data_IF_460611585127
#
_entry.id   IF_460611585127
#
_cell.length_a   1.000
_cell.length_b   1.000
_cell.length_c   1.000
_cell.angle_alpha   90.00
_cell.angle_beta   90.00
_cell.angle_gamma   90.00
#
_symmetry.space_group_name_H-M   'P 1'
#
loop_
_entity.id
_entity.type
_entity.pdbx_description
1 polymer ?
#
# COMPACT_ATOMS: atom_id res chain seq x y z
N UNK A 1 -16.69 22.31 2.69
CA UNK A 1 -15.94 23.07 2.34
C UNK A 1 -14.69 22.47 2.32
N UNK A 2 -14.42 22.98 1.23
CA UNK A 2 -12.87 22.45 0.85
C UNK A 2 -11.44 23.68 1.31
N UNK A 3 -10.82 23.26 1.71
CA UNK A 3 -9.86 23.92 1.97
C UNK A 3 -8.52 23.84 1.17
N UNK A 4 -7.88 24.85 1.00
CA UNK A 4 -6.75 24.98 0.09
C UNK A 4 -5.55 24.70 0.53
N UNK A 5 -5.02 23.67 -0.35
CA UNK A 5 -3.84 23.82 0.00
C UNK A 5 -2.77 24.80 -0.81
N UNK A 6 -2.04 25.68 -0.07
CA UNK A 6 -1.58 26.99 -0.92
C UNK A 6 -0.46 26.54 -1.15
N UNK A 7 0.03 25.85 -2.41
CA UNK A 7 1.34 25.84 -2.89
C UNK A 7 2.45 26.94 -3.10
N UNK A 8 2.86 27.40 -1.66
CA UNK A 8 3.71 28.69 -1.88
C UNK A 8 4.93 28.21 -3.60
N UNK A 9 4.51 29.17 -4.28
CA UNK A 9 5.51 28.68 -5.52
C UNK A 9 7.48 29.23 -4.98
N UNK A 10 8.09 28.50 -6.09
CA UNK A 10 9.24 29.28 -6.13
C UNK A 10 8.66 29.72 -7.94
N UNK A 11 7.93 31.22 -7.99
CA UNK A 11 7.68 31.84 -9.19
C UNK A 11 7.36 31.37 -9.86
N UNK A 12 5.99 32.02 -9.54
CA UNK A 12 4.64 31.61 -10.96
C UNK A 12 3.80 30.57 -10.33
N UNK A 13 2.44 31.17 -9.89
CA UNK A 13 1.36 30.97 -9.32
C UNK A 13 0.33 29.54 -9.85
N UNK A 14 0.13 28.83 -9.12
CA UNK A 14 -0.49 27.63 -8.83
C UNK A 14 -0.89 27.24 -7.58
N UNK A 15 -2.37 27.67 -7.39
CA UNK A 15 -2.72 27.03 -6.09
C UNK A 15 -3.93 25.77 -6.87
N UNK A 16 -3.48 24.57 -5.55
CA UNK A 16 -3.94 24.10 -6.12
C UNK A 16 -5.28 23.72 -5.03
N UNK A 17 -6.48 24.43 -5.17
CA UNK A 17 -7.72 24.62 -4.72
C UNK A 17 -8.41 23.12 -4.15
N UNK A 18 -8.16 22.23 -2.86
CA UNK A 18 -9.03 20.95 -2.98
C UNK A 18 -10.43 21.65 -2.64
N UNK A 19 -10.84 22.50 -3.12
CA UNK A 19 -12.85 23.13 -3.59
C UNK A 19 -13.09 22.17 -4.63
N UNK A 20 -13.88 21.61 -4.31
CA UNK A 20 -14.71 20.08 -4.66
C UNK A 20 -13.51 18.94 -5.62
N UNK A 21 -13.55 18.17 -4.82
CA UNK A 21 -13.02 16.71 -5.20
C UNK A 21 -14.34 15.95 -5.74
N UNK A 22 -13.71 16.66 -7.41
CA UNK A 22 -14.36 16.86 -8.33
C UNK A 22 -13.29 15.63 -9.16
N UNK A 23 -13.95 14.70 -10.34
CA UNK A 23 -13.72 13.43 -10.65
C UNK A 23 -11.91 13.48 -10.42
N UNK A 24 -11.52 14.71 -11.17
CA UNK A 24 -9.85 14.50 -11.39
C UNK A 24 -9.08 14.13 -10.73
N UNK A 25 -9.25 14.75 -8.72
CA UNK A 25 -8.26 14.10 -7.90
C UNK A 25 -8.60 12.30 -7.77
N UNK A 26 -9.66 11.79 -8.37
CA UNK A 26 -9.78 10.68 -8.05
C UNK A 26 -8.85 9.70 -8.99
N UNK A 27 -8.19 10.35 -10.05
CA UNK A 27 -7.44 9.88 -11.11
C UNK A 27 -6.43 9.97 -10.37
N UNK A 28 -5.28 8.64 -10.54
CA UNK A 28 -4.12 8.47 -10.27
C UNK A 28 -3.06 9.69 -10.90
N UNK A 29 -2.55 9.99 -10.17
CA UNK A 29 -1.60 11.28 -10.75
C UNK A 29 -0.49 10.52 -11.68
N UNK A 30 -0.72 9.97 -12.84
CA UNK A 30 0.31 8.98 -13.60
C UNK A 30 1.15 10.05 -13.60
N UNK A 31 1.42 11.42 -13.75
CA UNK A 31 2.16 12.47 -14.45
C UNK A 31 3.54 12.52 -13.47
N UNK A 32 3.32 11.99 -12.31
CA UNK A 32 4.40 12.43 -11.20
C UNK A 32 5.44 11.55 -11.41
N UNK A 33 5.35 10.16 -12.30
CA UNK A 33 6.50 9.13 -12.89
C UNK A 33 7.78 9.69 -13.83
N UNK A 34 8.68 8.96 -13.87
CA UNK A 34 9.39 9.01 -14.92
C UNK A 34 8.67 8.68 -16.07
N UNK A 35 9.28 9.88 -17.19
CA UNK A 35 8.37 9.56 -18.79
C UNK A 35 8.51 8.13 -19.26
N UNK A 36 8.85 7.31 -19.35
CA UNK A 36 9.19 5.95 -19.50
C UNK A 36 8.13 5.12 -19.14
N UNK A 37 8.27 5.48 -17.68
CA UNK A 37 6.97 4.20 -16.95
C UNK A 37 5.68 5.06 -16.90
N UNK A 38 5.31 6.60 -17.12
CA UNK A 38 4.14 7.23 -17.74
C UNK A 38 3.18 6.48 -18.98
N UNK A 39 4.52 6.58 -20.12
CA UNK A 39 4.29 5.76 -20.56
C UNK A 39 3.37 4.54 -20.99
N UNK A 40 4.14 3.73 -20.64
CA UNK A 40 4.01 2.19 -20.24
C UNK A 40 2.60 2.39 -19.48
N UNK A 41 2.13 2.73 -18.68
CA UNK A 41 0.84 3.08 -17.21
C UNK A 41 -0.26 3.60 -18.35
N UNK A 42 0.14 4.51 -18.88
CA UNK A 42 -1.14 4.84 -19.93
C UNK A 42 -0.99 3.93 -21.24
N UNK A 43 -0.09 2.76 -21.59
CA UNK A 43 -0.50 2.43 -23.01
C UNK A 43 -1.09 1.09 -22.34
N UNK A 44 -0.89 0.36 -20.99
CA UNK A 44 -1.12 -0.75 -20.44
C UNK A 44 -2.66 -0.31 -20.47
N UNK A 45 -3.25 1.01 -19.72
CA UNK A 45 -4.27 1.18 -19.63
C UNK A 45 -5.44 1.23 -21.13
N UNK A 46 -4.64 1.75 -22.18
CA UNK A 46 -5.18 2.25 -23.23
C UNK A 46 -5.81 0.83 -24.42
N UNK A 47 -4.32 -0.60 -24.00
CA UNK A 47 -4.59 -1.46 -24.62
C UNK A 47 -4.99 -2.87 -23.80
N UNK A 48 -4.92 -2.77 -22.63
CA UNK A 48 -5.75 -3.84 -21.80
C UNK A 48 -6.48 -3.83 -21.06
N UNK A 49 -7.28 -1.90 -21.18
CA UNK A 49 -8.16 -1.73 -19.63
C UNK A 49 -7.51 -1.82 -18.56
N UNK A 50 -6.05 -2.00 -18.13
CA UNK A 50 -5.80 -1.92 -16.60
C UNK A 50 -5.76 -0.66 -16.06
N UNK A 51 -6.53 -0.96 -14.86
CA UNK A 51 -6.28 0.22 -14.38
C UNK A 51 -5.34 1.17 -13.40
N UNK A 52 -4.73 2.28 -14.33
CA UNK A 52 -4.01 2.90 -13.62
C UNK A 52 -3.68 3.56 -12.44
N UNK A 53 -4.65 3.02 -11.49
CA UNK A 53 -3.64 2.96 -10.12
C UNK A 53 -3.75 1.68 -10.00
N UNK A 54 -4.42 0.85 -10.20
CA UNK A 54 -3.96 -0.57 -10.04
C UNK A 54 -2.45 -0.49 -10.51
N UNK A 55 -2.13 -0.55 -11.53
CA UNK A 55 -0.66 -0.40 -12.53
C UNK A 55 0.35 0.54 -11.28
N UNK A 56 -0.01 1.90 -11.35
CA UNK A 56 0.62 2.18 -10.59
C UNK A 56 1.32 2.15 -8.99
N UNK A 57 0.44 1.55 -8.59
CA UNK A 57 -0.03 1.26 -6.83
C UNK A 57 1.48 -0.11 -7.02
N UNK A 58 1.12 -0.85 -7.90
CA UNK A 58 2.11 -2.22 -8.21
C UNK A 58 3.02 -1.88 -8.08
N UNK A 59 3.44 -0.62 -9.18
CA UNK A 59 4.63 -0.36 -10.11
C UNK A 59 5.63 0.39 -8.63
N UNK A 60 4.77 0.86 -7.46
CA UNK A 60 5.43 1.46 -6.35
C UNK A 60 5.60 0.68 -5.52
N UNK A 61 4.79 -0.41 -5.14
CA UNK A 61 5.08 -1.74 -4.26
C UNK A 61 6.35 -2.35 -4.40
N UNK A 62 6.26 -2.78 -5.88
CA UNK A 62 7.48 -3.38 -6.89
C UNK A 62 8.51 -2.87 -6.51
N UNK A 63 8.91 -1.21 -6.53
CA UNK A 63 9.82 -0.39 -6.61
C UNK A 63 10.62 -0.53 -4.74
N UNK A 64 9.55 -0.18 -4.11
CA UNK A 64 9.55 -0.41 -3.11
C UNK A 64 10.74 -1.59 -2.55
N UNK A 65 9.72 -2.90 -2.60
CA UNK A 65 10.17 -4.21 -2.66
C UNK A 65 11.47 -4.50 -2.69
N UNK A 66 12.18 -3.72 -3.90
CA UNK A 66 13.25 -3.67 -4.52
C UNK A 66 14.22 -2.62 -3.81
N UNK A 67 14.03 -1.94 -3.71
CA UNK A 67 14.91 -0.76 -3.03
C UNK A 67 15.20 -1.83 -1.05
N UNK A 68 13.80 -1.75 -0.26
CA UNK A 68 13.88 -2.90 0.76
C UNK A 68 14.47 -1.66 1.84
N UNK A 69 15.54 -2.10 2.48
CA UNK A 69 16.15 -1.51 3.41
C UNK A 69 17.72 -0.69 2.97
N UNK A 70 18.02 -1.06 1.66
CA UNK A 70 19.24 -0.19 1.75
C UNK A 70 19.00 1.24 1.06
N UNK A 71 17.90 1.61 0.89
CA UNK A 71 17.39 3.06 1.37
C UNK A 71 16.91 3.73 2.67
N UNK A 72 17.15 4.55 3.16
CA UNK A 72 16.63 5.11 4.20
C UNK A 72 16.72 6.71 4.15
N UNK A 73 16.14 7.68 4.21
CA UNK A 73 16.06 8.86 4.50
C UNK A 73 16.23 9.80 5.73
N UNK A 74 17.00 10.79 5.73
CA UNK A 74 17.30 11.35 7.22
C UNK A 74 16.44 12.71 6.49
N UNK A 75 15.43 13.18 7.58
CA UNK A 75 15.38 14.69 7.64
C UNK A 75 15.76 15.26 8.49
N UNK A 76 15.78 15.03 9.72
CA UNK A 76 16.50 15.26 11.17
C UNK A 76 16.53 14.39 12.37
N UNK A 77 17.38 14.05 13.02
CA UNK A 77 17.74 13.55 14.61
C UNK A 77 16.71 12.46 14.78
N UNK A 78 15.43 13.32 14.90
CA UNK A 78 14.29 12.39 15.36
C UNK A 78 13.25 11.59 14.39
N UNK A 79 13.99 12.03 13.26
CA UNK A 79 13.57 11.50 12.04
C UNK A 79 14.00 10.99 10.64
N UNK A 80 14.39 9.49 11.11
CA UNK A 80 14.48 8.87 9.88
C UNK A 80 13.78 7.68 9.09
N UNK A 81 13.73 7.61 8.12
CA UNK A 81 11.67 6.84 7.69
C UNK A 81 13.22 6.02 6.68
N UNK A 82 12.74 4.46 6.04
CA UNK A 82 12.23 3.91 5.03
C UNK A 82 11.58 3.93 3.96
N UNK A 83 11.07 3.16 3.39
CA UNK A 83 10.46 3.62 1.69
C UNK A 83 9.23 2.39 1.83
N UNK A 84 8.90 1.75 2.51
CA UNK A 84 7.96 0.79 3.39
C UNK A 84 6.52 1.07 2.53
N UNK A 85 5.60 0.94 1.72
CA UNK A 85 4.86 1.39 0.98
C UNK A 85 3.24 0.00 1.58
N UNK A 86 2.29 0.45 1.96
CA UNK A 86 1.03 -0.59 2.47
C UNK A 86 -0.23 -0.24 1.40
N UNK A 87 -0.74 -0.96 0.42
CA UNK A 87 -1.51 -0.32 -0.71
C UNK A 87 -3.03 -1.14 -0.35
N UNK A 88 -3.76 -0.37 -0.34
CA UNK A 88 -5.37 -1.27 -0.71
C UNK A 88 -5.75 -1.23 -1.89
N UNK A 89 -5.93 -1.96 -2.91
CA UNK A 89 -6.39 -1.60 -4.47
C UNK A 89 -8.43 -2.19 -4.42
N UNK A 90 -8.77 -0.66 -4.25
CA UNK A 90 -10.09 -1.48 -4.10
C UNK A 90 -11.32 -1.17 -4.99
N UNK A 91 -12.08 -2.45 -5.18
CA UNK A 91 -12.63 -2.39 -6.81
C UNK A 91 -13.49 -3.88 -6.74
N UNK A 92 -14.96 -3.73 -7.57
CA UNK A 92 -15.31 -4.59 -8.22
C UNK A 92 -14.71 -6.06 -8.16
N UNK A 93 -15.42 -6.96 -8.49
CA UNK A 93 -15.24 -7.74 -9.55
C UNK A 93 -15.10 -7.49 -10.87
N UNK A 94 -14.10 -8.16 -11.51
CA UNK A 94 -14.22 -8.00 -13.17
C UNK A 94 -13.70 -6.54 -13.33
N UNK A 95 -13.11 -5.90 -11.97
CA UNK A 95 -12.25 -4.78 -12.94
C UNK A 95 -11.18 -4.40 -13.48
N UNK A 96 -10.41 -5.64 -13.90
CA UNK A 96 -9.03 -5.87 -14.30
C UNK A 96 -8.02 -5.50 -13.14
N UNK A 97 -8.60 -5.20 -12.39
CA UNK A 97 -7.38 -4.83 -11.01
C UNK A 97 -6.59 -5.69 -10.55
N UNK A 98 -6.71 -7.35 -10.71
CA UNK A 98 -5.67 -8.37 -10.41
C UNK A 98 -5.01 -8.67 -11.31
N UNK A 99 -5.71 -8.90 -13.14
CA UNK A 99 -4.51 -8.96 -13.86
C UNK A 99 -3.62 -7.19 -14.08
N UNK A 100 -4.28 -6.67 -13.68
CA UNK A 100 -3.19 -5.14 -13.95
C UNK A 100 -1.72 -5.34 -13.07
N UNK A 101 -2.29 -6.32 -11.82
CA UNK A 101 -1.12 -6.75 -10.87
C UNK A 101 -0.48 -7.75 -10.63
N UNK A 102 -0.81 -8.70 -11.68
CA UNK A 102 -0.10 -10.02 -12.05
C UNK A 102 0.54 -9.42 -12.75
N UNK A 103 0.36 -8.77 -13.89
CA UNK A 103 1.65 -8.10 -15.01
C UNK A 103 2.35 -7.05 -14.81
N UNK A 104 2.33 -6.52 -13.39
CA UNK A 104 2.83 -5.93 -13.20
C UNK A 104 4.20 -6.53 -11.89
N UNK A 105 3.58 -7.47 -11.26
CA UNK A 105 4.50 -8.55 -10.15
C UNK A 105 5.23 -9.46 -10.95
N UNK A 106 5.45 -9.89 -12.47
CA UNK A 106 5.62 -10.74 -13.54
C UNK A 106 7.46 -10.52 -13.16
N UNK A 107 8.17 -9.35 -13.07
CA UNK A 107 9.45 -9.32 -12.87
C UNK A 107 9.92 -10.08 -11.42
N UNK A 108 9.47 -9.82 -10.67
CA UNK A 108 9.43 -10.63 -8.90
C UNK A 108 9.09 -11.76 -8.93
N UNK A 109 8.39 -12.27 -10.13
CA UNK A 109 7.71 -13.67 -9.84
C UNK A 109 8.56 -14.37 -10.46
N UNK A 110 9.35 -14.15 -11.52
CA UNK A 110 10.64 -14.49 -12.49
C UNK A 110 11.98 -14.55 -11.58
N UNK A 111 11.78 -13.64 -10.79
CA UNK A 111 12.85 -13.58 -9.55
C UNK A 111 12.76 -14.68 -8.63
N UNK A 112 11.92 -14.97 -7.86
CA UNK A 112 11.39 -15.61 -7.06
C UNK A 112 11.23 -17.53 -7.44
N UNK A 113 11.29 -17.38 -8.59
CA UNK A 113 11.32 -18.62 -9.17
C UNK A 113 13.37 -18.68 -9.40
N UNK A 114 13.60 -18.31 -9.87
CA UNK A 114 15.17 -18.14 -10.06
C UNK A 114 15.73 -17.93 -8.36
N UNK A 115 15.60 -17.94 -7.79
CA UNK A 115 15.73 -17.91 -6.16
C UNK A 115 15.51 -19.31 -5.52
N UNK A 116 14.49 -19.79 -5.45
CA UNK A 116 14.38 -20.94 -5.48
C UNK A 116 14.62 -22.37 -6.06
N UNK A 117 15.10 -22.22 -7.46
CA UNK A 117 15.93 -23.01 -7.74
C UNK A 117 17.66 -23.06 -7.42
N UNK A 118 17.89 -21.62 -7.38
CA UNK A 118 19.57 -21.28 -6.94
C UNK A 118 19.56 -21.83 -5.65
N UNK A 119 18.50 -21.91 -4.23
CA UNK A 119 18.76 -22.44 -3.37
C UNK A 119 18.37 -24.26 -3.59
N UNK A 120 17.72 -24.47 -3.86
CA UNK A 120 17.83 -25.29 -4.03
C UNK A 120 18.83 -26.90 -4.53
N UNK A 121 19.61 -25.93 -5.67
CA UNK A 121 20.80 -26.75 -6.32
C UNK A 121 22.28 -26.27 -5.00
N UNK A 122 22.10 -25.37 -3.88
CA UNK A 122 22.68 -24.88 -2.63
C UNK A 122 22.61 -25.86 -2.04
N UNK A 123 21.29 -26.18 -1.83
CA UNK A 123 21.20 -27.32 -0.44
C UNK A 123 21.82 -28.50 -0.98
N UNK A 124 21.35 -29.36 -2.49
CA UNK A 124 22.05 -30.34 -3.29
C UNK A 124 23.35 -30.69 -2.96
N UNK A 125 24.17 -29.37 -2.80
CA UNK A 125 25.71 -29.07 -2.72
C UNK A 125 26.13 -29.26 -1.34
N UNK A 126 25.75 -27.92 -0.70
CA UNK A 126 26.01 -28.40 1.12
C UNK A 126 25.52 -29.76 1.62
N UNK A 127 24.45 -30.37 1.45
CA UNK A 127 24.01 -31.53 1.91
C UNK A 127 25.77 -32.35 1.19
N UNK A 128 26.59 -32.66 0.46
CA UNK A 128 27.38 -33.31 0.52
C UNK A 128 28.35 -33.07 0.68
N UNK A 129 28.41 -32.06 1.55
CA UNK A 129 29.65 -31.68 2.14
C UNK A 129 30.17 -32.06 3.41
N UNK A 130 31.63 -32.44 3.36
CA UNK A 130 32.08 -32.92 4.51
C UNK A 130 31.73 -31.87 5.84
N UNK A 131 31.75 -32.43 7.07
CA UNK A 131 32.03 -31.53 8.50
C UNK A 131 33.25 -30.35 7.90
N UNK A 132 34.19 -30.76 7.90
CA UNK A 132 34.86 -29.51 7.46
C UNK A 132 34.63 -28.55 6.15
N UNK A 133 34.32 -28.77 5.22
CA UNK A 133 33.36 -27.80 4.12
C UNK A 133 32.52 -27.23 4.91
N UNK A 134 31.54 -27.99 5.68
CA UNK A 134 30.25 -27.25 6.28
C UNK A 134 31.03 -25.84 7.57
N UNK A 135 32.15 -26.46 8.52
CA UNK A 135 32.51 -25.49 8.87
C UNK A 135 33.39 -24.26 7.68
N UNK A 136 33.69 -24.32 6.85
CA UNK A 136 34.16 -23.74 5.69
C UNK A 136 33.23 -22.88 5.59
N UNK A 137 31.97 -23.19 5.05
CA UNK A 137 30.89 -22.37 4.69
C UNK A 137 30.48 -21.87 5.91
N UNK A 138 30.00 -21.73 6.90
CA UNK A 138 29.58 -21.74 8.58
C UNK A 138 30.83 -20.15 8.40
N UNK A 139 32.28 -19.91 8.27
CA UNK A 139 33.19 -19.24 8.21
C UNK A 139 32.52 -17.84 7.20
N UNK A 140 32.49 -18.60 5.71
CA UNK A 140 32.61 -17.47 5.21
C UNK A 140 30.97 -16.86 4.92
N UNK A 141 30.18 -17.65 5.26
CA UNK A 141 28.83 -16.96 4.89
C UNK A 141 28.31 -16.80 6.29
N UNK A 142 28.62 -16.96 7.37
CA UNK A 142 28.26 -16.78 9.18
C UNK A 142 26.62 -17.58 8.52
N UNK A 143 26.45 -18.78 7.91
CA UNK A 143 25.28 -19.15 8.00
C UNK A 143 25.60 -21.06 8.70
N UNK A 144 25.12 -21.81 9.47
CA UNK A 144 24.91 -23.41 9.23
C UNK A 144 24.04 -23.99 8.00
N UNK A 145 23.97 -23.38 7.42
CA UNK A 145 23.44 -24.11 6.29
C UNK A 145 22.92 -22.87 5.19
N UNK A 146 22.69 -23.68 3.67
CA UNK A 146 22.12 -22.32 3.06
C UNK A 146 21.20 -21.67 3.17
N UNK A 147 20.49 -20.30 2.92
CA UNK A 147 19.68 -19.54 3.08
C UNK A 147 19.14 -19.34 2.02
N UNK A 148 17.61 -19.34 2.04
CA UNK A 148 16.95 -19.09 0.55
C UNK A 148 16.76 -17.45 0.31
N UNK A 149 17.36 -16.77 -0.50
CA UNK A 149 16.33 -15.79 -0.86
C UNK A 149 15.36 -15.63 -1.46
N UNK A 150 14.28 -14.12 -0.55
CA UNK A 150 13.28 -14.06 -0.87
C UNK A 150 12.97 -13.13 -0.66
N UNK A 151 12.03 -12.02 -1.86
CA UNK A 151 11.80 -10.59 -1.89
C UNK A 151 9.95 -10.56 -1.87
N UNK A 152 9.44 -11.79 -2.22
CA UNK A 152 7.86 -11.54 -2.21
C UNK A 152 7.48 -12.92 -1.28
N UNK A 153 6.35 -12.44 -0.45
CA UNK A 153 5.64 -13.41 0.29
C UNK A 153 4.17 -13.62 0.13
N UNK A 154 3.34 -14.20 -0.29
CA UNK A 154 1.95 -14.43 -0.17
C UNK A 154 1.34 -14.59 1.14
N UNK A 155 1.37 -16.19 1.27
CA UNK A 155 1.07 -16.58 2.65
C UNK A 155 2.17 -17.28 3.47
N UNK A 156 2.05 -16.18 4.77
CA UNK A 156 3.13 -16.73 5.80
C UNK A 156 2.18 -16.41 6.98
N UNK A 157 2.49 -17.47 8.50
CA UNK A 157 2.33 -17.10 9.54
C UNK A 157 3.08 -15.92 10.39
N UNK A 158 2.74 -15.19 11.29
CA UNK A 158 3.53 -14.27 12.21
C UNK A 158 5.12 -14.73 12.17
N UNK A 159 5.41 -15.96 12.95
CA UNK A 159 6.41 -16.89 13.16
C UNK A 159 6.68 -16.61 11.86
N UNK A 160 6.69 -17.75 10.53
CA UNK A 160 7.18 -17.40 9.02
C UNK A 160 8.07 -16.05 8.54
N UNK A 161 7.35 -15.21 8.98
CA UNK A 161 7.33 -13.80 8.83
C UNK A 161 8.50 -13.07 9.05
N UNK A 162 8.64 -13.12 10.47
CA UNK A 162 9.55 -12.66 11.85
C UNK A 162 11.03 -13.87 11.13
N UNK A 163 11.05 -15.16 10.73
CA UNK A 163 12.11 -15.66 10.31
C UNK A 163 12.03 -15.49 8.93
N UNK A 164 11.62 -15.17 8.28
CA UNK A 164 12.27 -14.65 6.96
C UNK A 164 12.62 -13.17 7.06
N UNK A 165 11.95 -12.49 7.73
CA UNK A 165 12.84 -11.30 7.67
C UNK A 165 14.02 -11.15 8.48
N UNK A 166 14.14 -11.76 9.05
CA UNK A 166 15.44 -12.37 9.74
C UNK A 166 16.65 -12.98 9.30
N UNK A 167 16.08 -13.62 7.98
CA UNK A 167 17.19 -14.38 7.02
C UNK A 167 17.21 -13.35 5.81
N UNK A 168 16.55 -12.48 5.50
CA UNK A 168 16.35 -11.23 4.25
C UNK A 168 16.00 -10.03 5.01
N UNK A 169 17.29 -9.97 5.63
CA UNK A 169 17.55 -8.68 5.72
C UNK A 169 17.40 -7.26 4.77
N UNK A 170 17.32 -7.23 3.78
CA UNK A 170 16.66 -6.53 2.84
C UNK A 170 15.29 -6.11 3.17
N UNK A 171 14.32 -7.01 3.89
CA UNK A 171 13.31 -6.52 3.52
C UNK A 171 12.46 -7.58 2.52
N UNK A 172 11.41 -6.75 2.52
CA UNK A 172 9.93 -8.40 1.97
C UNK A 172 9.04 -7.28 1.40
N UNK A 173 8.45 -7.92 0.37
CA UNK A 173 7.39 -7.27 -0.06
C UNK A 173 5.31 -8.28 0.06
N UNK A 174 4.72 -8.33 0.57
CA UNK A 174 3.46 -8.95 1.04
C UNK A 174 2.71 -8.84 -0.35
N UNK A 175 2.50 -9.80 -0.97
CA UNK A 175 0.86 -9.54 -1.92
C UNK A 175 0.04 -10.40 -1.38
N UNK A 176 -1.29 -9.65 -0.93
CA UNK A 176 -2.23 -10.70 -0.98
C UNK A 176 -3.50 -10.28 -2.19
N UNK A 177 -3.97 -11.23 -2.99
CA UNK A 177 -4.99 -11.12 -3.98
C UNK A 177 -6.12 -10.73 -3.09
N UNK A 178 -6.24 -10.92 -2.33
CA UNK A 178 -7.44 -10.70 -1.28
C UNK A 178 -7.44 -10.30 0.39
N UNK A 179 -7.44 -8.82 0.74
CA UNK A 179 -6.81 -7.97 1.51
C UNK A 179 -7.30 -8.64 3.10
N UNK A 180 -8.76 -8.61 2.88
CA UNK A 180 -9.49 -9.11 3.39
C UNK A 180 -9.59 -10.42 4.35
N UNK A 181 -8.51 -11.35 4.02
CA UNK A 181 -7.73 -12.40 4.66
C UNK A 181 -7.14 -11.80 5.61
N UNK A 182 -6.08 -10.98 5.00
CA UNK A 182 -5.21 -10.80 6.19
C UNK A 182 -6.05 -10.14 7.82
N UNK A 183 -7.50 -8.98 7.72
CA UNK A 183 -7.44 -8.82 8.69
C UNK A 183 -8.64 -10.14 9.20
N UNK A 184 -8.84 -11.35 8.70
CA UNK A 184 -9.41 -12.40 9.54
C UNK A 184 -8.32 -13.02 10.50
N UNK A 185 -7.40 -13.26 9.84
CA UNK A 185 -6.20 -14.33 10.20
C UNK A 185 -5.81 -13.08 11.74
N UNK A 186 -6.17 -12.22 12.13
CA UNK A 186 -6.20 -11.40 13.07
C UNK A 186 -7.41 -11.27 14.24
N UNK A 187 -8.48 -12.49 13.71
CA UNK A 187 -9.66 -11.94 15.11
C UNK A 187 -9.02 -13.65 15.69
N UNK A 188 -8.75 -14.49 15.05
CA UNK A 188 -8.61 -16.10 16.25
C UNK A 188 -7.68 -15.36 17.39
N UNK A 189 -8.25 -16.29 18.27
CA UNK A 189 -8.14 -16.14 19.91
C UNK A 189 -6.32 -16.29 19.72
N UNK A 190 -6.01 -17.13 18.86
CA UNK A 190 -4.23 -17.33 18.65
C UNK A 190 -3.58 -16.44 18.27
N UNK A 191 -4.33 -15.32 17.83
CA UNK A 191 -3.87 -14.43 16.84
C UNK A 191 -3.06 -13.32 17.58
N UNK A 192 -3.91 -13.49 19.04
CA UNK A 192 -3.23 -12.16 19.85
C UNK A 192 -1.83 -11.90 19.70
N UNK A 193 -1.71 -10.03 19.40
CA UNK A 193 -0.51 -9.55 19.08
C UNK A 193 0.05 -10.01 17.14
N UNK A 194 -1.26 -10.23 16.59
CA UNK A 194 -0.15 -10.12 15.38
C UNK A 194 -0.99 -8.66 14.81
N UNK A 195 -1.88 -8.14 14.90
CA UNK A 195 -1.76 -6.97 14.85
C UNK A 195 -1.05 -5.92 14.89
N UNK A 196 -0.56 -5.85 16.55
CA UNK A 196 0.97 -4.96 17.11
C UNK A 196 1.89 -5.55 16.05
N UNK A 197 2.32 -6.66 15.79
CA UNK A 197 3.21 -7.12 14.81
C UNK A 197 3.18 -6.19 13.70
N UNK A 198 2.13 -6.21 12.83
CA UNK A 198 1.99 -5.23 11.65
C UNK A 198 2.06 -3.99 12.03
N UNK A 199 1.88 -3.67 12.98
CA UNK A 199 1.26 -2.00 13.65
C UNK A 199 3.54 -1.70 13.75
N UNK A 200 4.28 -2.66 14.67
CA UNK A 200 5.69 -2.37 14.73
C UNK A 200 6.45 -2.71 13.76
N UNK A 201 6.03 -3.61 12.37
CA UNK A 201 7.20 -3.55 11.25
C UNK A 201 6.68 -2.36 10.46
N UNK A 202 5.25 -2.00 10.18
CA UNK A 202 5.42 -0.48 9.82
C UNK A 202 6.24 0.77 10.09
N UNK A 203 6.21 0.57 11.14
CA UNK A 203 6.94 1.65 12.07
C UNK A 203 8.44 1.04 12.32
N UNK A 204 8.77 0.36 11.50
CA UNK A 204 10.26 0.01 11.24
C UNK A 204 11.16 -0.15 13.02
N UNK A 205 9.84 -1.05 13.93
CA UNK A 205 10.48 -0.97 15.07
C UNK A 205 11.20 -2.74 15.30
N UNK A 206 12.22 -2.53 15.97
CA UNK A 206 12.94 -4.42 16.48
C UNK A 206 12.01 -4.79 16.81
N UNK A 207 12.75 -6.05 16.25
CA UNK A 207 11.52 -7.16 16.38
C UNK A 207 12.34 -8.63 17.49
N UNK A 208 12.25 -8.45 18.76
CA UNK A 208 12.89 -9.30 19.99
C UNK A 208 12.07 -10.47 19.50
N UNK A 209 12.82 -11.94 19.33
CA UNK A 209 12.30 -13.44 18.98
C UNK A 209 12.32 -13.89 20.33
N UNK A 210 11.93 -14.53 21.11
CA UNK A 210 12.18 -15.33 22.43
C UNK A 210 11.08 -16.39 22.32
N UNK A 211 11.46 -17.44 21.70
CA UNK A 211 10.87 -19.18 21.98
C UNK A 211 11.64 -20.00 22.82
N UNK A 212 10.18 -20.93 23.31
CA UNK A 212 11.05 -21.45 24.19
C UNK A 212 11.85 -22.67 23.58
N UNK A 213 11.67 -22.87 22.44
CA UNK A 213 12.13 -24.30 22.11
C UNK A 213 12.61 -23.81 20.44
N UNK A 214 12.94 -22.39 20.11
CA UNK A 214 13.92 -22.12 19.11
C UNK A 214 15.25 -21.12 20.03
N UNK A 215 16.15 -20.74 18.85
CA UNK A 215 17.24 -20.05 19.59
C UNK A 215 16.72 -18.46 19.27
N UNK A 216 17.26 -17.69 20.24
CA UNK A 216 16.44 -16.50 20.08
C UNK A 216 16.92 -15.45 18.62
N UNK A 217 16.36 -14.46 18.22
CA UNK A 217 17.08 -14.04 17.39
C UNK A 217 16.45 -12.87 16.99
N UNK A 218 16.61 -11.69 16.27
CA UNK A 218 16.28 -10.04 16.77
C UNK A 218 16.50 -10.15 14.89
N UNK A 219 15.45 -9.07 14.49
CA UNK A 219 15.26 -8.42 12.94
C UNK A 219 15.26 -7.03 13.67
N UNK A 220 16.62 -6.14 13.32
CA UNK A 220 17.34 -4.61 13.61
C UNK A 220 16.11 -4.04 13.02
N UNK A 221 15.92 -3.92 11.66
CA UNK A 221 15.34 -3.38 10.47
C UNK A 221 14.56 -3.83 10.20
N UNK A 222 13.21 -4.53 10.54
CA UNK A 222 12.18 -4.68 9.75
C UNK A 222 11.74 -3.82 8.32
N UNK A 223 11.45 -4.48 7.62
CA UNK A 223 11.05 -3.85 6.34
C UNK A 223 10.05 -5.36 5.60
N UNK A 224 8.69 -4.09 5.46
CA UNK A 224 7.87 -5.02 4.69
C UNK A 224 6.57 -4.33 3.90
N UNK A 225 6.71 -4.05 2.57
CA UNK A 225 5.60 -3.21 1.89
C UNK A 225 4.76 -4.18 1.36
N UNK A 226 3.58 -4.03 1.91
CA UNK A 226 2.34 -4.51 1.66
C UNK A 226 1.24 -3.64 -0.06
N UNK A 227 0.72 -4.93 -0.64
CA UNK A 227 -0.18 -4.69 -1.73
C UNK A 227 -0.95 -5.80 -1.60
N UNK A 228 -2.53 -5.61 -1.73
CA UNK A 228 -4.02 -6.05 -1.26
C UNK A 228 -4.62 -5.45 -2.54
N UNK A 229 -5.58 -6.84 -2.72
CA UNK A 229 -7.00 -6.61 -3.84
C UNK A 229 -7.92 -6.54 -2.42
N UNK A 230 -9.00 -5.46 -2.81
CA UNK A 230 -10.27 -5.85 -1.57
C UNK A 230 -11.69 -5.07 -2.18
N UNK A 231 -12.31 -5.89 -1.80
CA UNK A 231 -13.74 -5.49 -2.53
C UNK A 231 -14.10 -4.44 -1.55
N UNK A 232 -15.08 -3.53 -2.25
CA UNK A 232 -15.97 -2.36 -1.27
C UNK A 232 -16.31 -2.35 -0.28
N UNK A 233 -17.04 -4.15 -0.53
CA UNK A 233 -18.17 -4.57 0.68
C UNK A 233 -17.46 -4.58 1.75
N UNK A 234 -16.31 -5.80 1.62
CA UNK A 234 -15.00 -6.42 2.45
C UNK A 234 -14.60 -4.87 3.24
N UNK A 235 -14.27 -3.67 2.45
CA UNK A 235 -13.75 -2.87 2.92
C UNK A 235 -14.21 -2.33 3.97
N UNK A 236 -15.70 -2.04 3.64
CA UNK A 236 -16.31 -1.61 5.11
C UNK A 236 -16.92 -2.26 5.95
N UNK A 237 -16.78 -3.76 6.00
CA UNK A 237 -16.31 -4.64 7.29
C UNK A 237 -15.50 -4.45 7.83
N UNK A 238 -14.35 -4.27 7.25
CA UNK A 238 -12.80 -3.84 7.90
C UNK A 238 -13.01 -2.59 8.54
N UNK A 239 -13.71 -1.85 7.91
CA UNK A 239 -13.74 -0.26 9.02
C UNK A 239 -14.64 -0.34 9.99
N UNK A 240 -15.32 -1.47 10.22
CA UNK A 240 -16.21 -1.29 10.86
C UNK A 240 -15.89 -1.86 12.26
N UNK A 241 -15.14 -2.76 12.23
CA UNK A 241 -14.14 -3.79 13.51
C UNK A 241 -12.89 -3.25 13.46
N UNK A 242 -12.02 -2.34 12.77
CA UNK A 242 -10.57 -2.16 12.86
C UNK A 242 -10.06 -0.39 12.93
N UNK A 243 -11.44 0.21 12.85
CA UNK A 243 -11.20 1.80 12.88
C UNK A 243 -9.94 2.11 14.48
N UNK A 244 -10.69 1.42 15.25
CA UNK A 244 -9.87 2.36 16.77
C UNK A 244 -8.36 1.46 16.71
N UNK A 245 -7.89 0.60 15.66
CA UNK A 245 -6.24 0.36 15.73
C UNK A 245 -5.15 0.92 15.00
N UNK A 246 -5.81 1.27 14.30
CA UNK A 246 -5.30 2.51 13.42
C UNK A 246 -4.20 1.89 12.17
N UNK A 247 -4.48 0.49 12.54
CA UNK A 247 -3.79 -0.45 11.08
C UNK A 247 -4.69 0.16 9.51
N UNK A 248 -5.81 0.23 9.96
CA UNK A 248 -6.73 0.92 8.92
C UNK A 248 -6.10 2.18 8.54
N UNK A 249 -5.89 2.91 8.84
CA UNK A 249 -5.13 4.43 8.67
C UNK A 249 -3.64 4.37 7.97
N UNK A 250 -3.14 3.02 7.75
CA UNK A 250 -2.10 2.99 7.01
C UNK A 250 -1.64 2.21 5.90
N UNK A 251 -3.05 2.04 5.25
CA UNK A 251 -3.30 2.11 4.11
C UNK A 251 -3.35 2.87 2.71
N UNK A 252 -2.60 2.76 2.01
CA UNK A 252 -2.83 3.73 0.54
C UNK A 252 -4.10 3.33 -0.25
N UNK A 253 -5.41 3.96 -0.14
CA UNK A 253 -6.54 3.47 -1.06
C UNK A 253 -6.51 3.78 -1.88
N UNK A 254 -6.19 2.60 -3.27
CA UNK A 254 -6.73 3.25 -4.24
C UNK A 254 -7.84 2.19 -4.91
N UNK A 255 -8.48 3.01 -4.98
CA UNK A 255 -10.27 2.86 -5.63
C UNK A 255 -9.68 2.73 -7.54
N UNK A 256 -10.38 1.58 -7.95
CA UNK A 256 -10.80 1.18 -9.08
C UNK A 256 -12.05 1.36 -9.68
N UNK A 257 -12.30 1.74 -11.30
CA UNK A 257 -13.48 2.38 -11.93
C UNK A 257 -14.68 1.42 -11.32
N UNK A 258 -16.22 1.92 -11.12
CA UNK A 258 -17.33 0.91 -11.32
C UNK A 258 -17.48 0.06 -12.10
N UNK A 259 -16.64 0.38 -13.51
CA UNK A 259 -17.28 0.19 -14.86
C UNK A 259 -16.35 -1.17 -15.10
N UNK A 260 -16.86 -2.48 -15.99
CA UNK A 260 -16.58 -3.26 -16.30
C UNK A 260 -15.96 -2.86 -17.70
N UNK A 261 -14.82 -3.03 -18.18
CA UNK A 261 -14.36 -2.86 -19.33
C UNK A 261 -14.68 -3.38 -20.57
N UNK A 262 -14.67 -2.84 -21.58
CA UNK A 262 -15.09 -3.70 -22.74
C UNK A 262 -13.82 -4.86 -23.22
N UNK A 263 -14.33 -5.66 -23.57
CA UNK A 263 -13.17 -6.99 -23.88
C UNK A 263 -12.44 -7.05 -25.17
N UNK A 264 -11.12 -7.04 -24.99
CA UNK A 264 -10.31 -6.23 -26.40
C UNK A 264 -9.30 -7.49 -26.96
N UNK A 265 -9.13 -8.00 -28.09
CA UNK A 265 -8.27 -8.96 -28.35
C UNK A 265 -6.68 -7.45 -29.01
N UNK A 266 -6.58 -6.83 -28.34
CA UNK A 266 -5.22 -5.83 -28.56
C UNK A 266 -3.99 -6.64 -27.39
N UNK A 267 -3.30 -6.71 -28.46
CA UNK A 267 -1.93 -7.10 -27.43
C UNK A 267 -1.07 -5.76 -26.47
N UNK A 268 -0.71 -6.52 -25.99
CA UNK A 268 -0.18 -5.12 -25.02
C UNK A 268 1.10 -4.85 -26.67
N UNK A 269 1.50 -3.74 -26.96
CA UNK A 269 3.02 -3.32 -27.38
C UNK A 269 3.85 -3.92 -26.63
N UNK A 270 5.32 -4.22 -27.93
CA UNK A 270 6.65 -4.97 -27.21
C UNK A 270 7.30 -3.50 -26.49
N UNK A 271 6.67 -2.07 -27.46
CA UNK A 271 7.70 -1.05 -26.70
C UNK A 271 7.48 -0.98 -25.47
N UNK A 272 6.11 -1.03 -24.91
CA UNK A 272 5.83 -1.11 -23.08
C UNK A 272 6.19 -2.15 -22.07
N UNK A 273 6.41 -3.01 -22.99
CA UNK A 273 7.08 -4.54 -22.31
C UNK A 273 8.61 -4.21 -22.16
N UNK A 274 9.31 -4.28 -23.03
CA UNK A 274 10.63 -3.94 -23.08
C UNK A 274 11.15 -2.69 -22.10
N UNK A 275 10.01 -1.90 -22.57
CA UNK A 275 10.91 -0.39 -21.47
C UNK A 275 10.18 -0.98 -20.24
N UNK A 276 9.01 -1.81 -19.92
CA UNK A 276 8.75 -1.76 -18.10
C UNK A 276 10.01 -3.25 -17.68
N UNK A 277 9.99 -3.79 -18.49
CA UNK A 277 10.93 -4.84 -18.16
C UNK A 277 12.75 -4.26 -17.79
N UNK A 278 12.73 -3.32 -18.94
CA UNK A 278 14.21 -2.72 -18.51
C UNK A 278 14.24 -2.24 -17.20
N UNK A 279 13.43 -1.28 -17.45
CA UNK A 279 13.17 -0.50 -15.95
C UNK A 279 12.97 -1.00 -14.70
N UNK A 280 12.47 -2.22 -14.49
CA UNK A 280 12.54 -2.56 -13.42
C UNK A 280 14.12 -3.97 -13.30
N UNK A 281 14.36 -3.93 -14.58
CA UNK A 281 15.90 -4.68 -14.41
C UNK A 281 16.83 -3.75 -13.71
N UNK A 282 16.49 -2.61 -14.38
CA UNK A 282 17.61 -1.55 -13.65
C UNK A 282 17.79 -1.61 -12.47
N UNK A 283 16.47 -1.18 -12.18
CA UNK A 283 16.12 -1.00 -10.13
C UNK A 283 16.80 -2.88 -9.31
N UNK A 284 16.18 -3.86 -10.41
CA UNK A 284 17.36 -4.72 -9.36
C UNK A 284 18.70 -5.45 -9.83
N UNK A 285 19.11 -4.53 -10.68
CA UNK A 285 20.52 -4.62 -11.23
C UNK A 285 21.18 -3.24 -10.10
N UNK A 286 20.68 -2.17 -9.91
CA UNK A 286 21.21 -1.20 -8.71
C UNK A 286 21.30 -1.31 -7.60
N UNK A 287 19.86 -1.87 -6.86
CA UNK A 287 20.08 -3.18 -5.60
C UNK A 287 20.14 -3.88 -5.36
N UNK A 288 20.58 -4.82 -6.00
CA UNK A 288 21.12 -6.28 -5.97
C UNK A 288 22.16 -6.56 -4.86
N UNK A 289 23.40 -5.73 -5.08
CA UNK A 289 24.06 -5.73 -4.28
C UNK A 289 24.48 -4.22 -3.85
N UNK A 290 23.51 -3.59 -3.39
CA UNK A 290 24.14 -2.15 -2.77
C UNK A 290 23.74 -2.29 -1.02
N UNK A 291 24.67 -1.59 -0.86
CA UNK A 291 24.99 -1.43 0.64
C UNK A 291 23.78 0.08 1.13
N UNK A 292 23.51 -0.54 2.44
CA UNK A 292 22.33 0.37 2.86
C UNK A 292 23.45 1.88 3.34
N UNK A 293 22.58 2.49 2.76
CA UNK A 293 22.64 4.23 2.69
C UNK A 293 21.81 4.73 3.22
N UNK A 294 22.23 6.16 3.87
CA UNK A 294 21.47 7.01 4.03
C UNK A 294 21.03 7.99 3.09
N UNK A 295 20.18 8.66 2.53
CA UNK A 295 19.64 10.01 1.72
C UNK A 295 19.60 10.89 2.44
N UNK A 296 20.06 12.18 1.91
CA UNK A 296 19.88 13.37 2.34
C UNK A 296 19.16 14.58 2.34
N UNK A 297 18.53 15.12 2.64
CA UNK A 297 17.93 16.41 1.50
C UNK A 297 18.83 17.83 1.46
N UNK A 298 18.30 17.83 0.35
CA UNK A 298 19.08 19.42 0.03
C UNK A 298 18.61 20.76 1.03
N UNK A 299 19.74 21.76 1.11
CA UNK A 299 19.01 22.68 1.82
C UNK A 299 17.33 22.75 0.99
N UNK A 300 17.48 23.69 -0.24
CA UNK A 300 16.33 24.12 -0.93
C UNK A 300 15.07 22.44 -0.61
N UNK A 301 15.24 21.42 -0.52
CA UNK A 301 14.38 20.34 -0.44
C UNK A 301 13.51 20.26 0.55
N UNK A 302 15.06 20.35 2.00
CA UNK A 302 14.06 20.66 3.25
C UNK A 302 12.93 22.11 3.15
N UNK A 303 13.48 23.18 2.62
CA UNK A 303 11.88 24.24 2.76
C UNK A 303 11.55 24.05 1.69
N UNK A 304 11.35 23.04 1.00
CA UNK A 304 9.84 22.33 0.07
C UNK A 304 9.09 21.41 1.18
N UNK A 305 10.03 20.98 1.72
CA UNK A 305 9.44 19.63 2.69
C UNK A 305 8.45 20.57 3.85
N UNK A 306 9.28 21.59 4.60
CA UNK A 306 8.66 22.62 5.58
C UNK A 306 7.30 23.11 4.81
N UNK A 307 7.19 23.67 3.74
CA UNK A 307 6.28 24.37 3.36
C UNK A 307 4.95 23.13 3.16
N UNK A 308 5.20 21.61 2.17
CA UNK A 308 4.75 21.19 2.11
C UNK A 308 3.84 20.43 3.57
N UNK A 309 4.82 20.10 4.39
CA UNK A 309 4.15 19.53 5.69
C UNK A 309 3.38 20.83 6.34
N UNK A 310 3.65 22.21 6.69
CA UNK A 310 2.52 22.94 6.87
C UNK A 310 1.35 22.92 6.40
N UNK A 311 1.19 22.83 4.74
CA UNK A 311 -0.07 21.86 3.78
C UNK A 311 -0.71 21.16 4.82
N UNK A 312 0.10 19.72 5.19
CA UNK A 312 -0.81 18.60 5.29
C UNK A 312 -1.01 18.96 7.33
N UNK A 313 0.10 19.92 7.90
CA UNK A 313 -0.46 19.79 9.46
C UNK A 313 -2.01 21.37 9.39
N UNK A 314 -2.36 22.11 8.44
CA UNK A 314 -3.54 23.34 8.34
C UNK A 314 -4.09 22.40 7.86
N UNK A 315 -4.25 21.46 6.77
CA UNK A 315 -5.80 20.52 6.38
C UNK A 315 -6.24 19.58 7.56
N UNK A 316 -4.95 18.58 8.39
CA UNK A 316 -5.28 17.91 9.62
C UNK A 316 -5.98 18.30 10.85
N UNK A 317 -5.22 19.81 10.88
CA UNK A 317 -6.64 20.52 12.22
C UNK A 317 -7.27 21.21 11.69
N UNK A 318 -8.02 21.41 10.97
CA UNK A 318 -9.48 21.64 9.94
C UNK A 318 -10.29 21.56 11.04
N UNK A 319 -11.34 22.52 10.82
CA UNK A 319 -12.69 22.04 11.88
C UNK A 319 -13.33 21.07 11.19
N UNK A 320 -13.56 20.93 9.82
CA UNK A 320 -14.19 20.70 8.94
C UNK A 320 -13.52 18.93 8.62
N UNK A 321 -12.36 18.63 9.45
CA UNK A 321 -11.55 17.19 9.10
C UNK A 321 -11.92 16.42 10.61
N UNK A 322 -12.14 15.41 9.91
CA UNK A 322 -12.88 14.36 11.29
C UNK A 322 -11.76 13.36 12.17
N UNK A 323 -12.04 13.02 13.15
CA UNK A 323 -10.64 12.56 13.52
C UNK A 323 -9.83 11.37 12.85
N UNK A 324 -10.39 10.51 11.79
CA UNK A 324 -10.61 9.46 11.57
C UNK A 324 -9.24 9.90 9.96
N UNK A 325 -10.05 11.06 9.40
CA UNK A 325 -9.05 11.72 8.65
C UNK A 325 -7.78 12.38 9.04
N UNK A 326 -7.82 13.36 10.03
CA UNK A 326 -6.45 13.67 10.87
C UNK A 326 -5.54 12.40 11.20
N UNK A 327 -6.20 11.42 11.79
CA UNK A 327 -5.43 9.86 11.78
C UNK A 327 -4.54 9.71 10.75
N UNK A 328 -5.63 9.54 9.71
CA UNK A 328 -5.25 8.86 8.20
C UNK A 328 -3.74 9.96 7.65
N UNK A 329 -4.53 11.25 8.17
CA UNK A 329 -3.41 12.25 7.45
C UNK A 329 -2.18 12.26 8.01
N UNK A 330 -2.02 11.95 9.58
CA UNK A 330 -0.66 11.77 10.22
C UNK A 330 0.34 10.52 9.35
N UNK A 331 -0.52 9.76 8.63
CA UNK A 331 -0.05 8.33 7.99
C UNK A 331 0.66 8.82 7.10
N UNK A 332 -0.31 9.65 5.91
CA UNK A 332 0.04 10.20 4.76
C UNK A 332 1.66 11.11 4.91
N UNK A 333 1.42 12.27 6.06
CA UNK A 333 2.90 12.63 6.21
C UNK A 333 4.14 11.16 6.07
N UNK A 334 3.78 10.60 7.05
CA UNK A 334 4.92 9.21 6.95
C UNK A 334 4.93 9.21 5.73
N UNK A 335 4.05 8.87 4.61
CA UNK A 335 4.35 8.26 3.17
C UNK A 335 4.98 9.14 2.46
N UNK A 336 4.25 10.52 2.59
CA UNK A 336 4.86 11.78 2.01
C UNK A 336 6.71 11.78 1.84
N UNK A 337 7.24 11.35 2.91
CA UNK A 337 8.93 11.10 3.15
C UNK A 337 9.37 9.64 2.55
N UNK A 338 8.62 8.76 2.50
CA UNK A 338 8.66 7.58 2.24
C UNK A 338 8.81 7.59 0.24
N UNK A 339 8.04 8.20 -0.25
CA UNK A 339 7.79 8.92 -1.36
C UNK A 339 8.66 10.01 -1.94
N UNK A 340 9.88 10.48 -1.18
CA UNK A 340 10.39 11.28 -1.61
C UNK A 340 11.83 10.21 -2.38
N UNK A 341 11.78 9.31 -1.10
CA UNK A 341 12.90 7.82 -1.29
C UNK A 341 12.85 7.43 -3.18
N UNK A 342 11.47 6.67 -3.21
CA UNK A 342 10.85 6.34 -4.10
C UNK A 342 10.78 6.88 -5.29
N UNK A 343 10.46 8.30 -5.45
CA UNK A 343 11.15 8.96 -7.15
C UNK A 343 12.38 9.56 -7.14
N UNK A 344 12.89 9.81 -5.66
CA UNK A 344 14.89 9.70 -6.38
C UNK A 344 15.25 8.87 -6.45
N UNK A 345 14.91 7.44 -6.41
CA UNK A 345 15.79 6.53 -6.61
C UNK A 345 15.08 6.12 -8.01
N UNK A 346 13.75 6.18 -8.56
CA UNK A 346 13.30 5.82 -10.05
C UNK A 346 13.91 6.93 -10.76
N UNK A 347 14.16 8.54 -10.56
CA UNK A 347 14.72 8.98 -11.74
C UNK A 347 16.41 9.23 -11.63
N UNK A 348 17.16 8.36 -10.47
CA UNK A 348 18.42 8.68 -10.82
C UNK A 348 18.85 9.45 -10.05
N UNK A 349 18.44 10.54 -9.11
CA UNK A 349 18.78 11.93 -8.86
C UNK A 349 20.15 11.53 -7.46
N UNK A 350 20.64 10.34 -7.10
CA UNK A 350 21.55 10.30 -6.86
C UNK A 350 21.18 10.33 -5.07
N UNK A 351 22.51 10.34 -3.64
CA UNK A 351 21.95 10.37 -2.52
C UNK A 351 21.63 11.46 -1.39
N UNK A 352 21.30 12.51 -2.34
CA UNK A 352 20.69 13.45 -2.15
C UNK A 352 19.24 13.95 -2.65
N UNK A 353 18.07 14.17 -1.78
CA UNK A 353 16.41 13.90 -2.42
C UNK A 353 16.91 15.72 -2.78
N UNK A 354 16.07 15.74 -4.06
CA UNK A 354 15.62 16.46 -4.99
C UNK A 354 14.33 17.32 -4.77
N UNK A 355 14.46 18.87 -4.90
CA UNK A 355 12.74 19.44 -4.86
C UNK A 355 11.86 18.93 -5.27
N UNK A 356 12.10 18.09 -6.90
CA UNK A 356 11.84 17.30 -7.49
C UNK A 356 10.82 16.32 -7.02
N UNK A 357 11.79 15.63 -6.67
CA UNK A 357 11.17 14.53 -6.00
C UNK A 357 10.12 14.31 -4.21
N UNK A 358 10.33 15.85 -3.83
CA UNK A 358 9.59 16.17 -2.79
C UNK A 358 8.57 16.70 -3.16
N UNK A 359 8.33 17.16 -4.66
CA UNK A 359 6.50 17.88 -5.27
C UNK A 359 6.17 16.66 -5.99
N UNK A 360 7.41 15.44 -6.49
CA UNK A 360 6.41 14.20 -7.00
C UNK A 360 5.50 13.60 -5.86
N UNK A 361 6.37 13.38 -4.35
CA UNK A 361 5.93 12.84 -3.29
C UNK A 361 4.42 14.16 -3.15
N UNK A 362 4.65 14.94 -2.85
CA UNK A 362 3.49 16.05 -2.46
C UNK A 362 2.49 15.89 -3.32
N UNK A 363 2.12 15.56 -4.54
CA UNK A 363 1.27 15.36 -5.85
C UNK A 363 0.60 14.02 -5.56
N UNK A 364 1.37 13.05 -5.26
CA UNK A 364 1.13 11.88 -4.64
C UNK A 364 -0.12 11.37 -3.52
N UNK A 365 0.87 12.21 -2.79
CA UNK A 365 -0.16 12.41 -1.09
C UNK A 365 -1.50 12.87 -1.21
N UNK A 366 -1.43 13.86 -1.93
CA UNK A 366 -2.82 14.97 -2.82
C UNK A 366 -4.00 13.83 -2.77
N UNK A 367 -3.27 13.10 -3.54
CA UNK A 367 -3.95 11.71 -4.89
C UNK A 367 -4.90 11.03 -3.56
N UNK A 368 -3.94 10.59 -2.21
CA UNK A 368 -4.21 9.85 -0.89
C UNK A 368 -5.09 10.41 -0.19
N UNK A 369 -5.02 11.32 -0.20
CA UNK A 369 -6.02 12.44 1.08
C UNK A 369 -6.93 12.61 -0.02
N UNK A 370 -7.41 12.59 -0.94
CA UNK A 370 -8.58 12.73 -1.64
C UNK A 370 -9.54 11.08 -1.54
N UNK A 371 -8.73 10.19 -1.90
CA UNK A 371 -8.97 8.66 -1.75
C UNK A 371 -9.44 8.33 -0.49
N UNK A 372 -8.82 8.58 0.52
CA UNK A 372 -9.16 8.40 1.67
C UNK A 372 -10.24 9.09 2.49
N UNK A 373 -10.35 10.74 2.10
CA UNK A 373 -11.69 11.03 2.82
C UNK A 373 -12.55 10.51 1.94
N UNK A 374 -12.74 9.80 0.78
CA UNK A 374 -14.12 8.92 0.28
C UNK A 374 -14.14 7.80 0.25
N UNK A 375 -12.63 7.25 1.45
CA UNK A 375 -12.93 5.80 1.55
C UNK A 375 -13.61 6.48 3.12
N UNK A 376 -13.20 6.86 4.07
CA UNK A 376 -13.42 7.17 5.36
C UNK A 376 -15.13 7.69 5.87
N UNK A 377 -15.08 8.59 4.84
CA UNK A 377 -16.67 9.58 4.54
C UNK A 377 -17.08 7.82 3.97
N UNK A 378 -16.83 6.98 3.50
CA UNK A 378 -18.05 5.77 3.93
C UNK A 378 -18.49 4.77 4.72
N UNK A 379 -17.02 4.87 5.26
CA UNK A 379 -17.01 4.36 6.91
C UNK A 379 -18.20 4.97 7.93
N UNK A 380 -17.77 6.25 7.89
CA UNK A 380 -18.89 7.04 9.12
C UNK A 380 -20.12 6.49 8.29
N UNK A 381 -20.76 6.71 7.02
CA UNK A 381 -21.92 6.55 6.26
C UNK A 381 -22.56 5.42 7.00
N UNK A 382 -21.59 4.13 7.03
CA UNK A 382 -21.63 3.04 7.29
C UNK A 382 -21.66 2.63 8.70
N UNK A 383 -21.43 3.10 9.92
CA UNK A 383 -20.91 3.37 11.10
C UNK A 383 -22.40 3.82 11.31
N UNK A 384 -22.86 4.94 11.07
CA UNK A 384 -24.32 5.69 11.10
C UNK A 384 -25.73 4.92 10.82
N UNK A 385 -25.39 3.75 10.19
CA UNK A 385 -26.25 3.33 9.51
C UNK A 385 -26.71 1.93 10.47
N UNK A 386 -25.33 1.54 11.01
CA UNK A 386 -25.15 0.18 11.70
C UNK A 386 -25.99 1.15 12.95
N UNK A 387 -25.43 1.96 13.89
CA UNK A 387 -25.80 2.61 15.14
C UNK A 387 -28.00 2.99 14.56
N UNK A 388 -28.35 3.13 13.27
CA UNK A 388 -29.40 3.39 13.34
C UNK A 388 -30.11 1.80 13.58
N UNK A 389 -30.01 1.15 12.97
CA UNK A 389 -30.11 -0.09 13.11
C UNK A 389 -30.32 -0.59 14.44
N UNK A 390 -28.74 -0.41 15.28
CA UNK A 390 -28.83 -1.09 16.85
C UNK A 390 -30.22 -0.39 17.85
N UNK A 391 -30.08 0.70 17.88
CA UNK A 391 -30.85 1.49 18.60
C UNK A 391 -32.34 1.06 18.12
N UNK A 392 -32.96 0.72 17.00
CA UNK A 392 -33.78 0.02 16.61
C UNK A 392 -34.01 -0.91 16.77
N UNK A 393 -32.85 -1.82 17.50
CA UNK A 393 -33.22 -3.33 17.70
C UNK A 393 -33.30 -4.02 16.43
N UNK A 394 -32.86 -3.58 15.16
CA UNK A 394 -33.33 -4.36 13.85
C UNK A 394 -32.56 -5.66 13.26
N UNK A 395 -33.21 -6.58 13.34
CA UNK A 395 -32.11 -7.65 13.30
C UNK A 395 -32.35 -8.45 12.06
N UNK A 396 -33.56 -8.17 11.54
CA UNK A 396 -33.85 -8.54 9.84
C UNK A 396 -33.81 -7.57 9.06
N UNK A 397 -33.38 -8.07 7.93
CA UNK A 397 -33.34 -7.17 6.45
C UNK A 397 -34.93 -6.02 6.78
N UNK A 398 -35.60 -6.55 6.70
CA UNK A 398 -37.07 -5.38 6.45
C UNK A 398 -37.04 -4.69 7.63
N UNK A 399 -36.49 -4.81 9.02
CA UNK A 399 -36.50 -4.17 10.08
C UNK A 399 -35.78 -3.05 10.09
N UNK A 400 -34.03 -3.60 9.44
CA UNK A 400 -33.54 -3.11 9.23
C UNK A 400 -33.37 -1.59 7.94
N UNK A 401 -34.14 -1.96 7.03
CA UNK A 401 -34.50 -0.97 5.74
C UNK A 401 -35.76 -0.03 6.79
N UNK A 402 -36.54 -0.43 6.99
CA UNK A 402 -37.66 0.08 7.93
C UNK A 402 -36.72 1.20 8.85
N UNK A 403 -36.36 1.00 9.49
CA UNK A 403 -35.05 1.61 10.77
C UNK A 403 -34.68 2.37 10.24
N UNK A 404 -33.71 2.30 8.88
CA UNK A 404 -33.33 3.36 8.01
C UNK A 404 -33.78 4.26 7.47
N UNK A 405 -34.94 3.66 6.40
CA UNK A 405 -35.89 4.86 6.31
C UNK A 405 -36.38 6.19 6.87
N UNK A 406 -36.90 5.49 8.09
CA UNK A 406 -37.68 6.08 9.03
C UNK A 406 -36.76 7.53 9.51
N UNK A 407 -35.41 6.79 9.81
CA UNK A 407 -34.36 8.21 10.15
C UNK A 407 -33.63 9.15 8.96
N UNK A 408 -33.52 8.42 7.63
CA UNK A 408 -33.38 8.87 6.49
C UNK A 408 -34.20 8.63 4.98
N UNK A 409 -35.35 9.38 5.36
CA UNK A 409 -36.37 8.85 4.08
C UNK A 409 -36.17 9.22 2.38
N UNK A 410 -35.02 9.68 2.35
CA UNK A 410 -34.64 10.27 1.40
C UNK A 410 -33.27 9.21 1.01
N UNK A 411 -33.01 8.02 1.69
CA UNK A 411 -31.86 8.06 1.19
C UNK A 411 -32.37 6.46 0.23
N UNK A 412 -31.35 6.30 -1.06
CA UNK A 412 -31.04 6.30 -2.22
C UNK A 412 -30.98 4.14 -1.98
N UNK A 413 -31.88 3.60 -2.66
CA UNK A 413 -31.80 1.77 -2.54
C UNK A 413 -30.48 1.02 -3.27
N UNK A 414 -29.62 1.99 -3.77
CA UNK A 414 -28.41 1.51 -3.96
C UNK A 414 -27.38 1.43 -2.78
N UNK A 415 -27.82 2.30 -1.71
CA UNK A 415 -26.95 2.25 -0.26
C UNK A 415 -27.98 1.06 0.29
N UNK A 416 -29.23 1.26 0.30
CA UNK A 416 -29.82 0.53 1.15
C UNK A 416 -29.39 -1.04 0.92
N UNK A 417 -29.31 -1.74 -0.38
CA UNK A 417 -29.36 -2.91 -1.12
C UNK A 417 -27.49 -3.50 -0.34
N UNK A 418 -26.50 -2.05 -0.45
CA UNK A 418 -25.16 -2.87 0.11
C UNK A 418 -24.92 -3.08 1.32
N UNK A 419 -25.70 -1.80 2.13
CA UNK A 419 -25.94 -2.04 3.29
C UNK A 419 -26.72 -3.45 4.23
N UNK A 420 -27.67 -3.82 3.46
CA UNK A 420 -28.65 -4.88 4.28
C UNK A 420 -28.84 -5.94 3.47
N UNK A 421 -28.06 -6.20 2.66
CA UNK A 421 -28.14 -7.32 1.38
C UNK A 421 -29.34 -7.60 0.86
N UNK A 422 -30.26 -6.54 0.60
CA UNK A 422 -31.85 -6.74 0.64
C UNK A 422 -31.56 -6.65 -1.03
N UNK A 423 -32.77 -7.07 -1.59
CA UNK A 423 -33.04 -7.06 -3.26
C UNK A 423 -33.33 -5.65 -3.43
N UNK A 424 -33.75 -5.65 -4.86
CA UNK A 424 -34.23 -3.99 -4.92
C UNK A 424 -35.95 -4.19 -5.00
N UNK A 425 -36.31 -5.46 -5.29
CA UNK A 425 -37.87 -5.74 -4.93
C UNK A 425 -38.11 -5.31 -3.45
N UNK A 426 -37.23 -6.30 -2.63
CA UNK A 426 -37.78 -6.04 -1.11
C UNK A 426 -37.75 -4.45 -0.74
N UNK A 427 -36.87 -3.70 -1.16
CA UNK A 427 -36.73 -2.41 -0.72
C UNK A 427 -37.62 -1.63 -1.56
N UNK A 428 -38.37 -1.81 -2.91
CA UNK A 428 -39.15 -1.32 -2.98
C UNK A 428 -40.29 -1.60 -2.86
N UNK A 429 -40.73 -2.74 -2.43
CA UNK A 429 -41.63 -3.26 -1.52
C UNK A 429 -42.14 -2.32 -0.39
N UNK A 430 -41.08 -2.24 0.53
CA UNK A 430 -40.84 -1.51 1.94
C UNK A 430 -41.23 -0.02 1.52
N UNK A 431 -40.48 1.11 0.70
CA UNK A 431 -40.87 1.92 0.47
C UNK A 431 -42.12 2.44 -0.02
N UNK A 432 -42.90 1.63 -0.44
CA UNK A 432 -44.30 2.27 -0.64
C UNK A 432 -45.56 1.71 0.22
N UNK A 433 -44.80 1.24 1.49
CA UNK A 433 -45.65 1.12 2.83
C UNK A 433 -45.30 2.19 3.60
#
# INVERSE_FOLDING_TARGET
>A
MAKLLKLTPTSNDSYVELKNIDNEYLNFPVHVFPKVIRDVINGLEKTSNFPAGATSASLLFLVSTIIGNKRKVFLKDTWIDGCSLWFAVVGKRGTMKTHAVDYMLRPINTKEIQFAENYEAEVRVFEAYTDEQKKEYFNETGNYEPVRKQMLVKNSTREGLEWLMYQNKTGIGMYKDELFGLFEETKNYSAKGVMEFYLDIFNGKIIIVNRRQAKPFTVENPFMSVLGSIQPEKMMIIASQYTDNGVVDRFLYVPTTDETPKFTLDDIPDVYKDSYTFFIDKMFHKFNNAKPAELTFSTESKQVVLARMGAFEDYKNSDDTSEAMSNYISKIITYFIRFTIIFNEMNDRGMVIQPESVDEAFHLCAYFIATGERTFAGFEAQSGLETICQRANAKTKSEMIKAIIKKIPNINTKTLMQFTGATKGLISQIKKV
#
